data_IF_560030213443
#
_entry.id   IF_560030213443
#
_cell.length_a   1.000
_cell.length_b   1.000
_cell.length_c   1.000
_cell.angle_alpha   90.00
_cell.angle_beta   90.00
_cell.angle_gamma   90.00
#
_symmetry.space_group_name_H-M   'P 1'
#
loop_
_entity.id
_entity.type
_entity.pdbx_description
1 polymer ?
#
# COMPACT_ATOMS: atom_id res chain seq x y z
N UNK A 1 -5.98 -0.90 -7.84
CA UNK A 1 -7.25 -1.24 -6.82
C UNK A 1 -6.90 -1.63 -5.57
N UNK A 2 -7.52 -0.97 -4.53
CA UNK A 2 -7.77 -1.65 -3.43
C UNK A 2 -8.65 -2.76 -3.18
N UNK A 3 -7.99 -4.23 -2.89
CA UNK A 3 -8.87 -5.27 -2.89
C UNK A 3 -8.81 -5.85 -1.87
N UNK A 4 -9.96 -4.87 -1.02
CA UNK A 4 -10.76 -5.60 0.35
C UNK A 4 -11.09 -6.70 0.38
N UNK A 5 -11.60 -7.81 0.03
CA UNK A 5 -12.43 -9.21 -0.06
C UNK A 5 -11.07 -9.90 0.41
N UNK A 6 -9.81 -9.91 -0.45
CA UNK A 6 -9.01 -10.63 -0.25
C UNK A 6 -8.21 -10.45 0.91
N UNK A 7 -8.02 -8.82 1.44
CA UNK A 7 -7.33 -8.37 3.17
C UNK A 7 -8.73 -8.67 3.94
N UNK A 8 -9.89 -8.90 3.98
CA UNK A 8 -10.63 -9.18 4.80
C UNK A 8 -10.70 -10.95 4.83
N UNK A 9 -10.31 -11.73 3.87
CA UNK A 9 -9.89 -13.32 3.97
C UNK A 9 -8.29 -13.61 4.73
N UNK A 10 -7.65 -12.58 3.91
CA UNK A 10 -6.48 -13.20 4.36
C UNK A 10 -6.59 -12.33 6.10
N UNK A 11 -7.17 -11.37 6.56
CA UNK A 11 -7.53 -11.17 8.32
C UNK A 11 -7.94 -12.07 8.69
N UNK A 12 -8.99 -12.73 8.45
CA UNK A 12 -9.95 -13.77 8.68
C UNK A 12 -9.17 -15.00 9.25
N UNK A 13 -7.95 -15.26 8.68
CA UNK A 13 -7.26 -16.84 8.11
C UNK A 13 -5.87 -16.74 9.08
N UNK A 14 -5.26 -15.17 9.06
CA UNK A 14 -4.62 -14.82 9.93
C UNK A 14 -4.17 -14.40 10.70
N UNK A 15 -4.89 -13.23 11.40
CA UNK A 15 -5.24 -12.68 12.18
C UNK A 15 -4.35 -10.97 11.93
N UNK A 16 -3.32 -10.75 12.01
CA UNK A 16 -3.11 -9.49 11.38
C UNK A 16 -1.99 -10.07 10.23
N UNK A 17 -2.78 -8.77 9.24
CA UNK A 17 -1.91 -8.77 7.79
C UNK A 17 -1.26 -7.57 7.55
N UNK A 18 -0.54 -7.66 7.09
CA UNK A 18 0.25 -6.37 6.58
C UNK A 18 0.04 -5.94 5.13
N UNK A 19 -0.29 -4.87 4.76
CA UNK A 19 -0.53 -4.68 3.08
C UNK A 19 0.13 -4.07 2.48
N UNK A 20 1.27 -4.19 1.40
CA UNK A 20 2.36 -3.12 0.90
C UNK A 20 1.76 -2.93 0.01
N UNK A 21 2.05 -1.26 -0.61
CA UNK A 21 1.52 -1.22 -2.06
C UNK A 21 2.45 -0.30 -2.38
N UNK A 22 2.63 -0.10 -3.85
CA UNK A 22 3.24 1.02 -4.29
C UNK A 22 2.66 2.19 -4.46
N UNK A 23 2.83 3.15 -3.80
CA UNK A 23 2.15 3.98 -3.88
C UNK A 23 2.28 5.41 -4.64
N UNK A 24 4.25 5.25 -5.36
CA UNK A 24 4.12 6.29 -6.31
C UNK A 24 5.08 5.35 -6.99
N UNK A 25 5.45 5.85 -8.29
CA UNK A 25 6.33 5.57 -8.96
C UNK A 25 7.32 6.87 -9.64
N UNK A 26 8.47 6.65 -9.71
CA UNK A 26 9.47 7.98 -10.84
C UNK A 26 10.48 6.95 -11.55
N UNK A 27 10.41 6.89 -13.07
CA UNK A 27 11.19 6.09 -13.75
C UNK A 27 10.39 5.23 -14.44
N UNK A 28 11.39 4.01 -14.59
CA UNK A 28 10.56 2.81 -14.37
C UNK A 28 10.82 1.72 -13.43
N UNK A 29 9.47 0.99 -13.18
CA UNK A 29 9.31 0.06 -11.99
C UNK A 29 8.63 -1.36 -12.62
N UNK A 30 8.97 -2.10 -11.67
CA UNK A 30 8.45 -3.12 -11.75
C UNK A 30 6.95 -3.60 -12.09
N UNK A 31 6.22 -2.91 -11.40
CA UNK A 31 4.74 -2.58 -11.22
C UNK A 31 4.50 -1.35 -11.14
N UNK A 32 3.50 -1.00 -11.36
CA UNK A 32 2.33 0.18 -11.46
C UNK A 32 2.02 0.76 -10.01
N UNK A 33 1.37 2.12 -10.01
CA UNK A 33 1.13 2.07 -8.92
C UNK A 33 -0.18 2.21 -8.82
N UNK A 34 -0.31 1.01 -7.32
CA UNK A 34 -1.48 0.80 -6.71
C UNK A 34 -1.36 -1.25 -6.89
N UNK A 35 -0.47 -1.76 -7.59
CA UNK A 35 -0.02 -3.09 -7.41
C UNK A 35 0.44 -3.27 -5.44
N UNK A 36 -0.09 -4.46 -5.36
CA UNK A 36 0.34 -4.80 -3.62
C UNK A 36 0.24 -6.04 -3.46
N UNK A 37 1.12 -6.49 -2.54
CA UNK A 37 0.76 -8.01 -1.59
C UNK A 37 0.64 -7.90 -0.21
N UNK A 38 -0.18 -8.33 0.33
CA UNK A 38 -0.33 -9.34 1.67
C UNK A 38 0.81 -9.84 2.31
N UNK A 39 1.32 -9.29 3.64
CA UNK A 39 1.96 -10.18 4.27
C UNK A 39 1.61 -10.66 5.70
N UNK A 40 2.00 -11.88 6.36
CA UNK A 40 1.19 -12.22 7.75
C UNK A 40 2.96 -13.40 8.19
N UNK A 41 2.52 -13.52 9.01
CA UNK A 41 3.71 -13.90 10.03
C UNK A 41 4.55 -15.39 9.36
N UNK A 42 3.14 -16.33 8.60
CA UNK A 42 3.45 -17.47 7.81
C UNK A 42 4.00 -17.46 6.33
N UNK A 43 3.28 -15.95 5.61
CA UNK A 43 3.73 -16.06 4.07
C UNK A 43 3.34 -14.66 3.78
N UNK A 44 3.01 -14.69 2.79
CA UNK A 44 2.74 -13.63 1.60
C UNK A 44 1.68 -14.23 0.55
N UNK A 45 0.98 -12.80 0.05
CA UNK A 45 0.43 -13.46 -1.66
C UNK A 45 0.75 -12.29 -1.98
N UNK A 46 0.16 -11.85 -3.71
CA UNK A 46 0.66 -10.57 -4.33
C UNK A 46 1.85 -10.49 -4.40
N UNK A 47 2.32 -9.62 -5.09
CA UNK A 47 3.57 -9.14 -6.03
C UNK A 47 3.72 -7.82 -5.85
N UNK A 48 4.66 -7.01 -5.53
CA UNK A 48 4.99 -5.50 -5.80
C UNK A 48 6.44 -5.35 -6.86
N UNK A 49 6.43 -6.95 -7.74
CA UNK A 49 7.50 -6.80 -8.88
C UNK A 49 8.68 -7.97 -8.40
N UNK A 50 8.41 -8.35 -7.39
CA UNK A 50 9.59 -9.49 -6.85
C UNK A 50 10.93 -9.31 -6.27
N UNK A 51 11.89 -10.27 -6.22
CA UNK A 51 13.50 -9.75 -6.09
C UNK A 51 14.00 -9.19 -4.63
N UNK A 52 14.51 -8.72 -4.62
CA UNK A 52 15.41 -7.90 -3.53
C UNK A 52 14.43 -6.79 -2.88
N UNK A 53 13.61 -5.88 -3.53
CA UNK A 53 12.91 -5.16 -2.59
C UNK A 53 11.14 -5.62 -2.21
N UNK A 54 10.86 -6.76 -2.87
CA UNK A 54 9.95 -7.36 -2.34
C UNK A 54 10.12 -8.45 -0.97
N UNK A 55 11.50 -8.65 -0.89
CA UNK A 55 11.87 -10.10 -0.21
C UNK A 55 12.18 -8.45 1.35
N UNK A 56 12.60 -7.59 1.17
CA UNK A 56 12.88 -6.58 1.97
C UNK A 56 11.70 -6.00 2.62
N UNK A 57 10.81 -5.71 1.84
CA UNK A 57 9.70 -4.89 2.63
C UNK A 57 8.81 -5.92 2.69
N UNK A 58 8.86 -7.27 2.58
CA UNK A 58 8.24 -8.47 3.21
C UNK A 58 8.58 -8.63 5.18
N UNK A 59 9.98 -8.56 4.81
CA UNK A 59 10.44 -8.80 6.02
C UNK A 59 10.10 -7.39 7.05
N UNK A 60 10.23 -5.87 6.77
CA UNK A 60 9.93 -4.90 7.33
C UNK A 60 8.29 -5.11 7.25
N UNK A 61 7.65 -5.43 6.70
CA UNK A 61 5.81 -5.63 6.68
C UNK A 61 5.80 -7.21 8.16
N UNK A 62 6.26 -7.85 7.87
CA UNK A 62 6.61 -8.88 9.10
C UNK A 62 6.77 -8.27 10.57
N UNK A 63 7.81 -7.45 10.75
CA UNK A 63 8.15 -7.07 11.75
C UNK A 63 7.30 -6.10 12.56
N UNK A 64 6.41 -5.06 11.70
CA UNK A 64 5.35 -4.43 11.92
C UNK A 64 4.32 -5.10 12.27
N UNK A 65 3.99 -6.32 12.26
CA UNK A 65 2.78 -7.23 12.65
C UNK A 65 2.50 -7.06 14.07
N UNK A 66 3.43 -6.91 14.71
CA UNK A 66 3.12 -6.89 16.37
C UNK A 66 2.69 -5.40 17.09
N UNK A 67 3.34 -4.56 16.33
CA UNK A 67 3.37 -3.19 16.80
C UNK A 67 1.85 -2.06 16.07
N UNK A 68 1.59 -2.65 14.54
CA UNK A 68 0.80 -2.03 14.06
C UNK A 68 1.22 -0.88 13.21
N UNK A 69 -0.20 -0.09 12.77
CA UNK A 69 0.11 1.19 11.94
C UNK A 69 0.71 0.99 10.68
N UNK A 70 1.22 2.13 10.09
CA UNK A 70 1.42 2.97 8.59
C UNK A 70 2.82 3.33 8.98
N UNK A 71 3.68 2.82 7.99
CA UNK A 71 4.80 3.33 7.27
C UNK A 71 5.34 3.43 5.74
N UNK A 72 6.09 4.84 5.52
CA UNK A 72 5.83 4.99 4.06
C UNK A 72 7.44 4.88 3.98
N UNK A 73 8.04 3.70 3.15
CA UNK A 73 9.32 3.73 2.48
C UNK A 73 9.84 4.22 1.17
N UNK A 74 10.71 4.73 1.11
CA UNK A 74 11.49 5.03 -0.33
C UNK A 74 12.20 4.26 -0.95
N UNK A 75 12.72 3.71 -2.41
CA UNK A 75 13.49 2.49 -2.43
C UNK A 75 13.92 3.44 -4.05
N UNK A 76 15.10 3.47 -4.47
CA UNK A 76 16.06 3.34 -5.61
C UNK A 76 16.09 2.00 -5.89
N UNK A 77 15.19 2.21 -7.23
CA UNK A 77 15.82 0.64 -7.81
C UNK A 77 16.52 0.79 -8.97
N UNK A 78 17.87 -0.62 -8.79
CA UNK A 78 19.23 -0.48 -9.31
C UNK A 78 19.58 -1.57 -8.66
N UNK A 79 21.31 -1.71 -9.19
CA UNK A 79 21.85 -2.76 -9.29
C UNK A 79 21.80 -3.18 -7.83
N UNK A 80 22.19 -2.52 -6.53
CA UNK A 80 22.30 -2.50 -5.76
C UNK A 80 21.19 -2.98 -4.83
N UNK A 81 19.89 -3.68 -5.49
CA UNK A 81 18.82 -4.21 -5.00
C UNK A 81 18.54 -5.26 -6.05
N UNK A 82 19.56 -5.49 -7.06
CA UNK A 82 19.56 -6.29 -7.70
C UNK A 82 18.30 -6.41 -9.08
N UNK A 83 18.14 -5.04 -9.05
CA UNK A 83 16.84 -4.22 -10.17
C UNK A 83 17.28 -4.28 -11.07
N UNK A 84 16.74 -4.25 -12.35
CA UNK A 84 17.80 -4.14 -13.49
C UNK A 84 16.54 -2.33 -14.08
N UNK A 85 15.89 -2.04 -13.17
CA UNK A 85 14.60 -0.83 -13.60
C UNK A 85 15.69 0.63 -12.95
N UNK A 86 16.06 1.68 -13.52
CA UNK A 86 16.64 3.25 -12.99
C UNK A 86 15.70 3.83 -12.44
N UNK A 87 14.29 3.30 -11.88
CA UNK A 87 13.32 4.22 -10.67
C UNK A 87 13.83 3.90 -9.84
N UNK A 88 12.56 4.56 -8.91
CA UNK A 88 12.25 4.44 -7.74
C UNK A 88 10.72 3.94 -7.24
N UNK A 89 10.23 3.91 -6.06
CA UNK A 89 9.35 3.61 -5.79
C UNK A 89 8.75 4.24 -4.26
N UNK A 90 8.02 4.84 -3.95
CA UNK A 90 7.19 4.75 -2.52
C UNK A 90 6.29 3.53 -2.37
N UNK A 91 7.25 2.89 -0.96
CA UNK A 91 5.99 2.04 -1.01
C UNK A 91 5.02 2.45 0.50
N UNK A 92 4.06 2.21 0.54
CA UNK A 92 3.12 2.32 2.40
C UNK A 92 3.17 0.85 2.30
N UNK A 93 3.50 0.66 3.68
CA UNK A 93 2.90 -0.63 4.96
C UNK A 93 1.87 -0.02 5.69
N UNK A 94 0.50 -0.58 5.52
CA UNK A 94 -0.29 -0.85 6.74
C UNK A 94 -0.80 -2.13 7.07
N UNK A 95 -0.41 -2.21 8.36
CA UNK A 95 -1.38 -3.19 9.16
C UNK A 95 -2.52 -3.17 10.01
N UNK A 96 -3.43 -4.35 9.58
CA UNK A 96 -4.77 -4.65 9.39
C UNK A 96 -4.90 -5.67 10.12
N UNK A 97 -6.09 -5.71 10.85
CA UNK A 97 -6.90 -6.71 11.79
C UNK A 97 -8.34 -6.68 11.97
N UNK A 98 -8.71 -7.38 12.63
CA UNK A 98 -10.55 -7.87 13.09
C UNK A 98 -11.03 -6.23 12.94
N UNK A 99 -10.35 -5.23 13.96
CA UNK A 99 -10.49 -4.45 14.22
C UNK A 99 -10.74 -3.11 13.79
N UNK A 100 -9.84 -2.58 12.66
CA UNK A 100 -9.43 -1.55 11.65
C UNK A 100 -9.86 -1.91 10.08
N UNK A 101 -9.89 -3.17 9.52
CA UNK A 101 -10.61 -3.02 8.31
C UNK A 101 -11.36 -2.03 8.00
N UNK A 102 -11.12 -1.85 6.50
CA UNK A 102 -11.77 -0.67 6.03
C UNK A 102 -13.35 -0.96 5.58
N UNK A 103 -14.51 0.06 5.86
CA UNK A 103 -15.32 -1.03 5.59
C UNK A 103 -15.69 -0.59 3.65
N UNK A 104 -16.65 -1.57 3.37
CA UNK A 104 -16.78 -2.07 1.61
C UNK A 104 -17.55 -1.00 0.94
N UNK A 105 -17.11 -0.77 -0.20
CA UNK A 105 -17.17 0.31 -1.12
C UNK A 105 -17.17 1.65 -1.45
N UNK A 106 -16.01 2.08 -0.46
CA UNK A 106 -16.04 3.60 -0.66
C UNK A 106 -14.43 3.49 -1.25
N UNK A 107 -14.54 4.63 -1.28
CA UNK A 107 -13.30 5.53 -1.58
C UNK A 107 -12.37 5.99 -0.69
N UNK A 108 -11.03 4.60 -0.36
CA UNK A 108 -10.61 5.35 1.21
C UNK A 108 -8.95 6.28 0.81
N UNK A 109 -9.31 7.13 1.37
CA UNK A 109 -8.39 8.29 1.71
C UNK A 109 -7.85 8.31 3.59
N UNK A 110 -6.48 8.04 3.35
CA UNK A 110 -6.01 8.52 4.99
C UNK A 110 -4.83 9.04 4.67
N UNK A 111 -4.23 9.88 5.98
CA UNK A 111 -3.03 10.65 6.31
C UNK A 111 -2.20 9.27 6.52
N UNK A 112 -0.75 9.69 5.99
CA UNK A 112 0.14 8.79 6.43
C UNK A 112 0.62 9.26 7.69
N UNK A 113 1.10 10.57 7.34
CA UNK A 113 1.47 11.16 8.42
C UNK A 113 0.70 12.14 9.70
N UNK A 114 -0.46 11.84 9.84
CA UNK A 114 -1.64 12.12 10.53
C UNK A 114 -2.10 13.84 10.63
N UNK A 115 -1.54 14.15 9.48
CA UNK A 115 -2.35 15.71 9.26
C UNK A 115 -3.78 15.89 8.50
N UNK A 116 -3.95 16.73 8.97
CA UNK A 116 -5.25 17.46 8.13
C UNK A 116 -5.60 16.75 6.84
N UNK A 117 -7.12 16.86 6.42
CA UNK A 117 -6.94 16.34 5.24
C UNK A 117 -6.98 17.85 4.32
N UNK A 118 -6.15 17.75 2.97
CA UNK A 118 -6.24 19.09 2.28
C UNK A 118 -7.28 19.44 1.25
N UNK A 119 -7.20 20.31 0.36
CA UNK A 119 -7.83 20.26 -0.04
C UNK A 119 -8.15 19.37 -1.16
N UNK A 120 -6.77 19.54 -1.98
CA UNK A 120 -6.77 17.99 -2.77
C UNK A 120 -7.59 17.16 -2.92
N UNK A 121 -6.94 16.21 -1.87
CA UNK A 121 -7.91 15.14 -1.47
C UNK A 121 -9.11 15.51 -1.42
N UNK A 122 -9.82 16.33 -1.01
CA UNK A 122 -11.41 16.70 -0.63
C UNK A 122 -11.67 16.70 -2.31
N UNK A 123 -10.89 17.26 -3.57
CA UNK A 123 -11.49 17.08 -4.52
C UNK A 123 -11.22 15.65 -5.49
N UNK A 124 -10.39 15.13 -4.87
CA UNK A 124 -10.31 13.42 -5.69
C UNK A 124 -11.34 13.09 -4.74
N UNK A 125 -12.15 13.04 -3.44
CA UNK A 125 -13.60 12.19 -3.19
C UNK A 125 -14.45 12.93 -3.60
N UNK A 126 -14.44 13.90 -3.72
CA UNK A 126 -16.07 14.84 -4.16
C UNK A 126 -16.13 13.91 -5.68
N UNK A 127 -14.95 14.29 -6.67
CA UNK A 127 -15.16 13.86 -7.92
C UNK A 127 -15.75 12.48 -7.97
N UNK A 128 -15.00 11.70 -7.21
CA UNK A 128 -15.51 10.02 -7.27
C UNK A 128 -17.10 9.86 -6.45
N UNK A 129 -17.25 10.50 -5.69
CA UNK A 129 -18.55 10.93 -5.01
C UNK A 129 -19.73 11.39 -6.03
N UNK A 130 -19.57 12.48 -6.73
CA UNK A 130 -20.70 13.04 -7.46
C UNK A 130 -20.34 12.84 -9.15
N UNK A 131 -18.80 12.23 -9.51
CA UNK A 131 -19.04 12.05 -10.94
C UNK A 131 -19.29 10.30 -11.22
N UNK A 132 -18.95 9.52 -9.89
CA UNK A 132 -19.00 7.87 -9.65
C UNK A 132 -17.66 7.63 -10.46
N UNK A 133 -16.47 8.31 -10.60
CA UNK A 133 -15.02 8.30 -11.15
C UNK A 133 -14.56 7.77 -9.51
N UNK A 134 -14.21 6.63 -9.82
CA UNK A 134 -13.06 5.84 -9.15
C UNK A 134 -11.48 6.45 -9.25
N UNK A 135 -11.29 7.26 -8.21
CA UNK A 135 -9.85 7.55 -8.43
C UNK A 135 -8.72 6.12 -8.52
N UNK A 136 -7.67 6.78 -9.18
CA UNK A 136 -6.76 5.59 -8.71
C UNK A 136 -5.68 5.29 -7.53
N UNK A 137 -5.16 4.65 -6.73
CA UNK A 137 -3.90 4.71 -6.06
C UNK A 137 -3.05 5.58 -6.21
N UNK A 138 -3.56 6.78 -5.32
CA UNK A 138 -2.20 7.97 -5.25
C UNK A 138 -1.79 8.67 -4.22
N UNK A 139 -0.79 9.46 -3.69
CA UNK A 139 -0.52 9.85 -3.01
C UNK A 139 -0.54 11.22 -3.18
N UNK A 140 -1.55 12.30 -2.20
CA UNK A 140 -1.56 13.44 -2.40
C UNK A 140 -1.57 14.25 -1.19
N UNK A 141 -0.43 15.14 -0.43
CA UNK A 141 -0.22 15.87 0.23
C UNK A 141 0.02 14.77 0.86
N UNK A 142 0.98 13.12 1.73
CA UNK A 142 0.72 12.65 2.70
C UNK A 142 -0.75 12.10 3.10
N UNK A 143 -1.54 11.99 1.78
CA UNK A 143 -2.63 11.05 2.03
C UNK A 143 -2.78 10.09 1.10
#
# INVERSE_FOLDING_TARGET
MFDLIALRAAVSRHGAVARVVIADVKGSSPREVGAAMLVWAGGQSGTIGGGALEFQAAARARAMLGAGGARLDHAALGPILGQCCGGAVTLLTEVYDAENLPEAGEVIARAVDGGAMPLAVKRVLDRARGQGMMPAPQMVQGW
#
